data_IF_589102566945
#
_entry.id   IF_589102566945
#
_cell.length_a   1.000
_cell.length_b   1.000
_cell.length_c   1.000
_cell.angle_alpha   90.00
_cell.angle_beta   90.00
_cell.angle_gamma   90.00
#
_symmetry.space_group_name_H-M   'P 1'
#
loop_
_entity.id
_entity.type
_entity.pdbx_description
1 polymer ?
#
# COMPACT_ATOMS: atom_id res chain seq x y z
N UNK A 1 -34.42 3.87 -0.66
CA UNK A 1 -33.28 4.82 -1.27
C UNK A 1 -32.04 3.73 -0.93
N UNK A 2 -32.04 2.55 -1.97
CA UNK A 2 -30.45 2.24 -1.39
C UNK A 2 -29.87 2.51 -2.49
N UNK A 3 -28.56 3.69 -1.74
CA UNK A 3 -27.48 4.17 -2.53
C UNK A 3 -26.23 2.98 -2.58
N UNK A 4 -26.31 2.64 -4.08
CA UNK A 4 -25.18 1.34 -3.34
C UNK A 4 -23.49 1.92 -3.53
N UNK A 5 -23.16 3.27 -3.14
CA UNK A 5 -22.34 3.45 -3.01
C UNK A 5 -21.90 3.23 -1.59
N UNK A 6 -22.68 3.53 -0.42
CA UNK A 6 -22.90 3.05 1.05
C UNK A 6 -21.88 1.75 1.46
N UNK A 7 -21.82 0.59 0.48
CA UNK A 7 -21.15 -0.49 1.00
C UNK A 7 -19.55 -0.32 0.58
N UNK A 8 -19.66 0.23 -0.82
CA UNK A 8 -18.05 0.78 -0.90
C UNK A 8 -17.30 1.85 -0.19
N UNK A 9 -18.01 3.14 0.55
CA UNK A 9 -17.50 3.78 1.21
C UNK A 9 -17.05 3.15 2.68
N UNK A 10 -17.81 2.44 2.95
CA UNK A 10 -17.78 1.76 4.11
C UNK A 10 -16.82 0.47 4.46
N UNK A 11 -16.63 -0.06 3.57
CA UNK A 11 -15.63 -0.58 3.14
C UNK A 11 -13.93 -0.15 3.21
N UNK A 12 -13.82 0.97 2.26
CA UNK A 12 -12.79 2.17 2.07
C UNK A 12 -12.28 2.56 3.94
N UNK A 13 -13.56 3.19 4.07
CA UNK A 13 -12.88 3.80 5.70
C UNK A 13 -12.70 2.51 6.28
N UNK A 14 -13.25 1.29 6.58
CA UNK A 14 -12.61 0.25 6.82
C UNK A 14 -11.22 -0.52 6.94
N UNK A 15 -11.02 -0.43 5.58
CA UNK A 15 -9.16 -0.58 5.00
C UNK A 15 -8.00 0.72 5.26
N UNK A 16 -8.87 1.81 5.44
CA UNK A 16 -8.08 2.60 5.84
C UNK A 16 -7.87 2.74 7.56
N UNK A 17 -8.70 2.16 7.99
CA UNK A 17 -8.82 2.09 9.46
C UNK A 17 -7.75 0.85 10.15
N UNK A 18 -7.79 -0.67 9.76
CA UNK A 18 -7.36 -1.18 9.42
C UNK A 18 -5.23 -1.06 9.03
N UNK A 19 -5.71 -0.86 8.09
CA UNK A 19 -4.22 -0.02 7.43
C UNK A 19 -3.47 1.03 8.74
N UNK A 20 -4.27 1.85 9.15
CA UNK A 20 -3.42 2.88 10.21
C UNK A 20 -3.43 1.93 11.59
N UNK A 21 -3.85 0.89 11.65
CA UNK A 21 -3.70 0.11 12.86
C UNK A 21 -2.10 -0.87 12.79
N UNK A 22 -1.86 -1.25 11.64
CA UNK A 22 -1.01 -2.24 11.03
C UNK A 22 0.13 -1.27 11.13
N UNK A 23 0.33 0.45 10.80
CA UNK A 23 1.39 0.75 10.70
C UNK A 23 1.94 1.38 12.42
N UNK A 24 0.38 1.34 13.15
CA UNK A 24 0.90 1.57 14.81
C UNK A 24 1.38 0.62 15.22
N UNK A 25 1.00 -0.83 14.99
CA UNK A 25 1.76 -2.43 15.45
C UNK A 25 3.09 -2.02 15.19
N UNK A 26 3.12 -2.12 14.33
CA UNK A 26 4.62 -1.96 13.54
C UNK A 26 5.43 -0.93 14.49
N UNK A 27 5.15 0.30 14.61
CA UNK A 27 5.91 1.40 15.22
C UNK A 27 5.86 0.68 16.70
N UNK A 28 4.71 0.11 17.59
CA UNK A 28 5.19 -0.38 18.85
C UNK A 28 5.75 -1.24 18.88
N UNK A 29 5.70 -1.68 17.84
CA UNK A 29 7.03 -3.60 18.12
C UNK A 29 8.20 -3.43 17.15
N UNK A 30 8.57 -2.25 16.94
CA UNK A 30 9.71 -2.21 16.39
C UNK A 30 11.22 -2.80 17.26
N UNK A 31 10.98 -3.19 18.67
CA UNK A 31 11.85 -3.81 18.82
C UNK A 31 12.13 -5.46 18.49
N UNK A 32 10.93 -6.15 18.14
CA UNK A 32 10.89 -7.64 17.77
C UNK A 32 11.26 -7.68 16.14
N UNK A 33 10.76 -6.64 15.33
CA UNK A 33 11.09 -6.09 14.22
C UNK A 33 12.58 -6.06 13.98
N UNK A 34 13.21 -5.53 14.69
CA UNK A 34 14.97 -5.28 14.64
C UNK A 34 15.27 -6.52 14.63
N UNK A 35 15.13 -7.63 15.73
CA UNK A 35 15.69 -9.14 15.78
C UNK A 35 15.23 -9.50 14.35
N UNK A 36 14.08 -9.74 13.61
CA UNK A 36 13.31 -10.07 13.35
C UNK A 36 14.17 -9.82 11.52
N UNK A 37 14.24 -8.68 11.56
CA UNK A 37 15.14 -8.07 10.12
C UNK A 37 16.47 -7.82 10.12
N UNK A 38 17.18 -8.61 11.37
CA UNK A 38 18.41 -8.32 12.15
C UNK A 38 19.32 -6.47 11.40
N UNK A 39 18.29 -6.14 11.78
CA UNK A 39 18.42 -4.18 11.87
C UNK A 39 18.63 -3.24 12.69
N UNK A 40 18.75 -1.93 12.91
CA UNK A 40 18.70 -1.53 13.63
C UNK A 40 17.62 -0.85 13.99
N UNK A 41 17.25 0.22 14.91
CA UNK A 41 15.75 0.96 15.38
C UNK A 41 16.04 1.96 13.87
N UNK A 42 17.32 2.46 13.27
CA UNK A 42 17.33 3.06 12.58
C UNK A 42 16.81 2.61 11.21
N UNK A 43 16.95 1.24 10.92
CA UNK A 43 16.49 0.79 9.50
C UNK A 43 14.94 0.70 9.47
N UNK A 44 14.87 0.08 10.91
CA UNK A 44 12.82 -0.49 10.90
C UNK A 44 12.48 0.76 10.83
N UNK A 45 12.61 2.32 10.88
CA UNK A 45 12.13 3.44 11.54
C UNK A 45 12.43 3.86 10.02
N UNK A 46 13.36 3.20 8.79
CA UNK A 46 13.45 3.52 7.38
C UNK A 46 12.58 3.43 6.60
N UNK A 47 12.15 1.57 7.03
CA UNK A 47 11.03 1.19 6.51
C UNK A 47 9.83 1.65 6.69
N UNK A 48 9.35 2.09 7.81
CA UNK A 48 8.02 3.02 8.23
C UNK A 48 7.60 4.53 7.95
N UNK A 49 9.16 4.98 7.86
CA UNK A 49 8.95 6.23 7.10
C UNK A 49 8.83 5.86 5.69
N UNK A 50 9.16 4.86 4.82
CA UNK A 50 9.46 4.90 3.38
C UNK A 50 7.72 4.19 3.18
N UNK A 51 7.31 3.36 3.76
CA UNK A 51 5.39 2.93 3.75
C UNK A 51 4.57 4.50 3.94
N UNK A 52 4.88 5.23 4.74
CA UNK A 52 4.26 6.49 4.72
C UNK A 52 4.52 7.18 3.54
N UNK A 53 5.78 7.34 2.86
CA UNK A 53 6.28 8.19 2.22
C UNK A 53 5.46 7.25 0.72
N UNK A 54 5.51 6.01 0.52
CA UNK A 54 5.29 5.39 -0.09
C UNK A 54 3.43 5.76 -0.69
N UNK A 55 2.79 5.74 0.60
CA UNK A 55 0.96 5.84 0.20
C UNK A 55 0.88 6.91 0.26
N UNK A 56 1.92 8.10 0.22
CA UNK A 56 1.16 9.44 -0.13
C UNK A 56 1.91 9.53 -1.66
N UNK A 57 3.04 9.11 -2.00
CA UNK A 57 3.22 9.22 -3.38
C UNK A 57 2.64 8.47 -4.09
N UNK A 58 1.68 7.24 -3.57
CA UNK A 58 0.49 6.55 -4.41
C UNK A 58 -0.94 7.20 -4.50
N UNK A 59 -1.45 7.94 -3.11
CA UNK A 59 -2.14 8.62 -3.32
C UNK A 59 -2.37 10.18 -4.02
N UNK A 60 -1.19 10.26 -4.32
CA UNK A 60 -0.79 11.44 -5.06
C UNK A 60 -1.04 11.38 -6.47
N UNK A 61 -0.34 10.52 -6.83
CA UNK A 61 -0.44 10.10 -8.44
C UNK A 61 -1.47 9.01 -8.47
N UNK A 62 -2.32 8.57 -7.80
CA UNK A 62 -3.65 8.24 -8.33
C UNK A 62 -4.39 8.73 -8.48
N UNK A 63 -4.58 9.73 -7.43
CA UNK A 63 -5.55 10.86 -7.15
C UNK A 63 -5.71 11.87 -9.05
N UNK A 64 -4.37 12.32 -9.09
CA UNK A 64 -3.76 13.25 -10.25
C UNK A 64 -4.07 12.29 -11.88
N UNK A 65 -3.76 11.03 -11.57
CA UNK A 65 -4.17 9.99 -12.52
C UNK A 65 -5.35 9.87 -13.33
N UNK A 66 -6.29 9.23 -11.63
CA UNK A 66 -7.73 9.13 -12.04
C UNK A 66 -8.64 10.09 -12.71
N UNK A 67 -8.59 11.40 -11.83
CA UNK A 67 -8.55 12.44 -12.59
C UNK A 67 -8.40 13.07 -13.76
N UNK A 68 -6.96 12.60 -14.19
CA UNK A 68 -6.38 13.43 -15.67
C UNK A 68 -7.11 12.27 -17.20
N UNK A 69 -6.87 10.93 -16.69
CA UNK A 69 -6.65 9.89 -17.23
C UNK A 69 -8.04 8.65 -17.40
N UNK A 70 -9.14 9.11 -16.53
CA UNK A 70 -10.29 8.16 -16.45
C UNK A 70 -9.98 6.96 -16.27
N UNK A 71 -10.30 6.17 -15.14
CA UNK A 71 -10.49 5.00 -14.07
C UNK A 71 -9.58 3.48 -15.15
N UNK A 72 -9.30 3.88 -16.58
CA UNK A 72 -8.78 2.30 -17.43
C UNK A 72 -7.18 2.44 -17.44
N UNK A 73 -6.61 3.42 -17.66
CA UNK A 73 -5.27 3.41 -17.54
C UNK A 73 -4.92 2.95 -15.76
N UNK A 74 -5.10 3.47 -14.91
CA UNK A 74 -5.41 2.86 -13.36
C UNK A 74 -5.03 1.07 -13.84
N UNK A 75 -6.28 0.72 -14.19
CA UNK A 75 -6.52 -0.88 -13.91
C UNK A 75 -5.62 -1.66 -14.93
N UNK A 76 -4.84 -0.82 -16.15
CA UNK A 76 -4.22 -1.24 -17.32
C UNK A 76 -2.35 -1.28 -16.55
N UNK A 77 -2.37 -0.43 -15.88
CA UNK A 77 -0.81 -0.12 -15.00
C UNK A 77 -0.72 -1.53 -13.49
N UNK A 78 -2.03 -1.18 -13.21
CA UNK A 78 -1.75 -2.35 -12.54
C UNK A 78 -1.83 -4.26 -13.35
N UNK A 79 -2.28 -4.12 -14.21
CA UNK A 79 -2.51 -5.14 -15.06
C UNK A 79 -0.74 -5.53 -15.74
N UNK A 80 -0.27 -4.01 -16.15
CA UNK A 80 1.91 -4.28 -16.42
C UNK A 80 2.48 -4.57 -14.76
N UNK A 81 2.19 -3.81 -13.96
CA UNK A 81 2.52 -4.00 -12.74
C UNK A 81 2.66 -6.42 -12.17
N UNK A 82 1.35 -6.60 -12.73
CA UNK A 82 0.62 -7.71 -12.20
C UNK A 82 1.65 -8.35 -13.34
N UNK A 83 1.74 -8.66 -14.08
CA UNK A 83 2.44 -9.10 -15.49
C UNK A 83 4.44 -8.86 -15.33
N UNK A 84 4.64 -7.62 -14.68
CA UNK A 84 6.02 -7.40 -14.39
C UNK A 84 6.34 -8.67 -13.19
N UNK A 85 5.52 -8.30 -12.29
CA UNK A 85 5.64 -8.95 -11.10
C UNK A 85 5.69 -11.24 -11.60
N UNK A 86 4.86 -11.54 -12.23
CA UNK A 86 4.89 -12.95 -12.72
C UNK A 86 6.26 -12.56 -14.02
N UNK A 87 6.53 -12.23 -14.74
CA UNK A 87 7.97 -12.34 -15.49
C UNK A 87 8.95 -11.91 -14.65
N UNK A 88 9.05 -11.37 -13.61
CA UNK A 88 10.23 -10.85 -12.67
C UNK A 88 10.73 -11.49 -11.81
N UNK A 89 9.59 -12.71 -11.28
CA UNK A 89 10.05 -13.90 -10.60
C UNK A 89 10.30 -14.89 -11.52
N UNK A 90 11.66 -14.63 -11.74
CA UNK A 90 12.13 -16.30 -12.79
C UNK A 90 11.73 -17.57 -11.86
N UNK A 91 10.95 -18.27 -12.45
CA UNK A 91 11.18 -19.85 -11.85
C UNK A 91 12.27 -20.29 -11.29
N UNK A 92 12.64 -20.30 -10.31
CA UNK A 92 13.96 -20.82 -10.19
C UNK A 92 13.24 -22.23 -9.95
N UNK A 93 13.34 -23.05 -10.63
CA UNK A 93 13.31 -24.50 -10.52
C UNK A 93 14.60 -25.30 -9.77
#
# INVERSE_FOLDING_TARGET
MKNPYYPTALGLYFNYLVHGMGVILMSLNMASLETLWQTNAAGVSIVISSLGIGRLSVLLFAGLLSDRFGRRPFIMLGMCCYMAFFFWHPAHQ
#
